data_IF_597159230868
#
_entry.id   IF_597159230868
#
_cell.length_a   1.000
_cell.length_b   1.000
_cell.length_c   1.000
_cell.angle_alpha   90.00
_cell.angle_beta   90.00
_cell.angle_gamma   90.00
#
_symmetry.space_group_name_H-M   'P 1'
#
loop_
_entity.id
_entity.type
_entity.pdbx_description
1 polymer ?
#
# COMPACT_ATOMS: atom_id res chain seq x y z
N UNK A 1 -31.63 -59.00 6.76
CA UNK A 1 -30.00 -59.04 6.52
C UNK A 1 -29.02 -58.06 7.42
N UNK A 2 -28.58 -58.58 8.33
CA UNK A 2 -27.88 -58.51 9.83
C UNK A 2 -26.58 -57.39 8.94
N UNK A 3 -26.59 -56.46 8.80
CA UNK A 3 -25.46 -55.71 8.12
C UNK A 3 -24.83 -55.43 9.39
N UNK A 4 -23.08 -56.37 9.65
CA UNK A 4 -22.02 -56.07 10.86
C UNK A 4 -21.59 -54.65 10.78
N UNK A 5 -21.66 -53.80 12.21
CA UNK A 5 -21.17 -52.77 12.16
C UNK A 5 -19.23 -52.87 11.87
N UNK A 6 -18.78 -52.00 10.89
CA UNK A 6 -17.67 -52.25 10.89
C UNK A 6 -17.11 -51.56 11.49
N UNK A 7 -16.12 -51.66 12.89
CA UNK A 7 -15.24 -51.23 13.30
C UNK A 7 -14.08 -50.23 13.01
N UNK A 8 -14.05 -48.85 12.21
CA UNK A 8 -13.21 -48.53 11.35
C UNK A 8 -12.50 -47.61 12.86
N UNK A 9 -10.80 -48.03 13.03
CA UNK A 9 -10.30 -47.33 13.98
C UNK A 9 -10.06 -45.72 13.41
N UNK A 10 -10.19 -45.10 14.68
CA UNK A 10 -10.43 -43.88 14.40
C UNK A 10 -8.35 -43.61 13.79
N UNK A 11 -8.59 -42.31 12.42
CA UNK A 11 -7.35 -42.64 12.04
C UNK A 11 -7.79 -40.80 11.68
N UNK A 12 -6.48 -40.38 12.56
CA UNK A 12 -6.28 -38.64 12.72
C UNK A 12 -5.58 -38.10 11.42
N UNK A 13 -6.51 -37.33 10.48
CA UNK A 13 -5.82 -36.69 9.60
C UNK A 13 -4.95 -34.95 9.99
N UNK A 14 -4.50 -34.17 9.34
CA UNK A 14 -4.26 -33.06 9.34
C UNK A 14 -4.44 -32.09 8.09
N UNK A 15 -5.54 -32.39 7.59
CA UNK A 15 -6.02 -31.21 6.83
C UNK A 15 -5.76 -29.78 7.22
N UNK A 16 -5.12 -28.79 5.92
CA UNK A 16 -4.74 -27.88 6.13
C UNK A 16 -5.61 -27.08 4.75
N UNK A 17 -6.73 -25.63 4.92
CA UNK A 17 -6.81 -25.22 4.56
C UNK A 17 -5.90 -24.37 3.72
N UNK A 18 -5.23 -23.90 2.38
CA UNK A 18 -4.94 -23.10 1.83
C UNK A 18 -5.81 -21.63 2.17
N UNK A 19 -5.07 -20.75 2.31
CA UNK A 19 -5.58 -19.36 2.05
C UNK A 19 -4.17 -18.10 1.81
N UNK A 20 -5.03 -17.07 0.77
CA UNK A 20 -3.95 -16.28 0.59
C UNK A 20 -4.75 -14.75 1.89
N UNK A 21 -3.18 -15.18 2.58
CA UNK A 21 -3.34 -13.73 3.49
C UNK A 21 -3.57 -12.47 3.12
N UNK A 22 -3.98 -11.33 3.27
CA UNK A 22 -3.33 -10.24 2.73
C UNK A 22 -3.90 -9.16 4.14
N UNK A 23 -2.83 -8.27 3.64
CA UNK A 23 -3.02 -7.39 5.21
C UNK A 23 -3.56 -6.46 5.06
N UNK A 24 -4.63 -5.91 5.82
CA UNK A 24 -5.23 -4.23 5.31
C UNK A 24 -4.69 -3.38 6.65
N UNK A 25 -4.74 -2.59 6.32
CA UNK A 25 -4.23 -1.14 7.60
C UNK A 25 -5.11 -0.39 8.01
N UNK A 26 -5.12 -0.15 9.05
CA UNK A 26 -6.04 0.71 9.51
C UNK A 26 -5.84 2.46 10.26
N UNK A 27 -6.06 4.02 9.62
CA UNK A 27 -5.71 4.86 10.52
C UNK A 27 -6.66 5.31 11.30
N UNK A 28 -6.35 5.47 12.39
CA UNK A 28 -6.42 6.41 13.60
C UNK A 28 -6.41 7.95 13.53
N UNK A 29 -7.55 8.61 14.22
CA UNK A 29 -7.50 10.07 13.99
C UNK A 29 -5.97 10.27 14.95
N UNK A 30 -5.76 11.30 14.45
CA UNK A 30 -4.03 12.22 14.99
C UNK A 30 -5.00 13.62 15.61
N UNK A 31 -4.21 13.41 17.08
CA UNK A 31 -4.45 14.83 17.38
C UNK A 31 -3.21 15.97 17.21
N UNK A 32 -3.67 17.26 17.38
CA UNK A 32 -2.60 18.33 16.93
C UNK A 32 -3.06 19.64 17.63
N UNK A 33 -2.05 20.04 18.34
CA UNK A 33 -2.53 20.85 19.19
C UNK A 33 -1.36 22.53 18.86
N UNK A 34 -1.40 23.80 18.79
CA UNK A 34 -0.70 25.10 18.72
C UNK A 34 -1.16 26.06 19.96
N UNK A 35 -0.36 26.54 20.50
CA UNK A 35 -0.53 27.46 21.39
C UNK A 35 0.49 29.46 20.83
N UNK A 36 -0.80 29.90 20.79
CA UNK A 36 0.08 30.63 19.84
C UNK A 36 0.97 31.79 21.39
N UNK A 37 2.11 32.63 20.72
CA UNK A 37 3.04 33.34 21.99
C UNK A 37 1.66 34.80 22.44
N UNK A 38 1.70 34.66 23.54
CA UNK A 38 1.18 35.55 24.28
C UNK A 38 2.10 36.22 25.53
N UNK A 39 2.12 37.47 25.70
CA UNK A 39 2.74 38.03 26.77
C UNK A 39 2.00 37.14 28.16
N UNK A 40 2.70 36.75 29.15
CA UNK A 40 2.52 36.50 30.76
C UNK A 40 2.10 34.35 30.38
N UNK A 41 2.84 34.06 29.32
CA UNK A 41 1.93 32.69 29.03
C UNK A 41 3.54 32.04 29.01
N UNK A 42 3.82 30.71 29.64
CA UNK A 42 5.27 30.09 29.41
C UNK A 42 5.01 29.67 27.85
N UNK A 43 5.91 29.25 27.17
CA UNK A 43 6.04 28.28 26.34
C UNK A 43 7.49 27.80 25.65
N UNK A 44 7.38 26.01 25.48
CA UNK A 44 8.55 25.91 25.50
C UNK A 44 8.69 25.62 23.97
N UNK A 45 9.95 26.54 23.70
CA UNK A 45 10.28 26.51 21.91
C UNK A 45 11.82 25.22 21.96
N UNK A 46 12.09 24.72 22.62
CA UNK A 46 13.71 24.14 22.80
C UNK A 46 13.32 22.73 21.65
N UNK A 47 12.15 22.04 21.50
CA UNK A 47 12.40 21.42 20.54
C UNK A 47 11.52 21.71 18.94
N UNK A 48 11.51 23.36 19.07
CA UNK A 48 10.88 23.61 17.85
C UNK A 48 12.41 23.89 16.88
N UNK A 49 11.57 23.42 15.28
CA UNK A 49 12.26 23.84 13.99
C UNK A 49 12.15 24.73 13.59
N UNK A 50 13.02 25.99 13.22
CA UNK A 50 13.20 26.81 11.90
C UNK A 50 13.11 26.57 10.67
N UNK A 51 12.41 26.58 9.97
CA UNK A 51 12.44 25.88 8.19
C UNK A 51 12.57 27.03 7.70
N UNK A 52 13.22 27.45 6.66
CA UNK A 52 13.37 28.72 5.89
C UNK A 52 12.51 28.07 4.13
N UNK A 53 11.76 29.08 3.89
CA UNK A 53 10.61 28.77 2.74
C UNK A 53 11.60 28.32 1.76
N UNK A 54 11.28 27.30 1.25
CA UNK A 54 11.46 26.59 -0.31
C UNK A 54 10.65 27.35 -1.11
N UNK A 55 11.02 27.10 -2.06
CA UNK A 55 10.46 27.08 -3.86
C UNK A 55 8.98 26.13 -3.32
N UNK A 56 7.82 27.14 -3.31
CA UNK A 56 6.67 26.37 -3.44
C UNK A 56 6.71 25.76 -4.95
N UNK A 57 5.79 24.26 -4.33
CA UNK A 57 5.52 23.61 -5.66
C UNK A 57 3.91 23.81 -5.94
N UNK A 58 3.59 24.71 -6.67
CA UNK A 58 2.35 24.93 -7.39
C UNK A 58 1.30 23.49 -7.44
N UNK A 59 0.01 23.85 -7.87
CA UNK A 59 -0.64 22.43 -8.40
C UNK A 59 -0.51 22.51 -9.40
N UNK A 60 -0.02 23.56 -10.47
CA UNK A 60 0.00 23.18 -11.89
C UNK A 60 1.61 22.44 -12.09
N UNK A 61 2.59 22.91 -11.08
CA UNK A 61 3.72 21.80 -11.34
C UNK A 61 3.46 20.63 -11.29
N UNK A 62 2.37 20.11 -10.08
CA UNK A 62 2.49 19.09 -9.29
C UNK A 62 1.55 18.22 -10.55
N UNK A 63 0.50 18.61 -11.34
CA UNK A 63 -0.13 18.20 -12.46
C UNK A 63 0.61 18.12 -13.68
N UNK A 64 1.74 18.78 -13.82
CA UNK A 64 2.76 18.64 -15.45
C UNK A 64 3.53 17.20 -14.59
N UNK A 65 4.26 17.32 -13.43
CA UNK A 65 4.79 16.08 -13.28
C UNK A 65 3.94 14.73 -13.08
N UNK A 66 2.68 14.63 -12.30
CA UNK A 66 1.97 13.61 -12.62
C UNK A 66 1.75 12.99 -14.26
N UNK A 67 1.26 14.04 -15.13
CA UNK A 67 1.02 13.98 -16.27
C UNK A 67 2.76 12.86 -16.84
N UNK A 68 3.41 13.53 -16.66
CA UNK A 68 4.52 13.30 -17.47
C UNK A 68 5.05 12.08 -16.77
N UNK A 69 5.14 11.73 -15.57
CA UNK A 69 5.58 10.40 -15.23
C UNK A 69 4.39 9.39 -15.33
N UNK A 70 3.02 9.25 -15.87
CA UNK A 70 1.88 8.78 -16.44
C UNK A 70 2.31 8.29 -17.50
N UNK A 71 2.76 9.05 -18.20
CA UNK A 71 3.11 9.27 -19.72
C UNK A 71 4.32 8.11 -20.10
N UNK A 72 5.01 8.24 -19.08
CA UNK A 72 6.65 7.44 -18.76
C UNK A 72 6.25 6.21 -18.67
N UNK A 73 5.38 6.00 -17.81
CA UNK A 73 4.74 4.28 -16.87
C UNK A 73 4.40 3.98 -18.36
N UNK A 74 3.18 4.37 -19.14
CA UNK A 74 2.43 3.77 -19.91
C UNK A 74 3.38 3.59 -21.14
N UNK A 75 4.34 4.08 -21.46
CA UNK A 75 5.06 3.90 -22.65
C UNK A 75 6.13 2.36 -22.34
N UNK A 76 6.11 2.51 -21.12
CA UNK A 76 6.91 1.24 -20.44
C UNK A 76 6.08 0.23 -20.47
N UNK A 77 5.05 0.45 -20.06
CA UNK A 77 3.66 -0.83 -20.15
C UNK A 77 3.09 -1.33 -21.38
N UNK A 78 3.24 -0.34 -22.34
CA UNK A 78 3.09 -0.18 -23.45
C UNK A 78 3.85 -1.59 -24.26
N UNK A 79 5.14 -1.38 -24.06
CA UNK A 79 6.35 -2.15 -24.63
C UNK A 79 6.29 -3.12 -23.67
N UNK A 80 6.19 -3.24 -22.60
CA UNK A 80 5.97 -4.64 -22.14
C UNK A 80 4.96 -5.79 -22.52
N UNK A 81 3.86 -4.93 -23.05
CA UNK A 81 2.52 -5.77 -22.99
C UNK A 81 3.12 -6.27 -24.75
N UNK A 82 3.01 -5.83 -25.71
CA UNK A 82 3.72 -5.97 -26.82
C UNK A 82 5.05 -6.89 -26.92
N UNK A 83 6.07 -6.77 -25.81
CA UNK A 83 6.83 -8.18 -25.74
C UNK A 83 6.43 -9.28 -25.05
N UNK A 84 5.60 -9.60 -24.23
CA UNK A 84 4.90 -10.47 -23.67
C UNK A 84 4.08 -11.07 -24.42
N UNK A 85 3.39 -10.74 -25.46
CA UNK A 85 2.60 -11.23 -26.27
C UNK A 85 3.39 -11.33 -27.18
N UNK A 86 4.57 -10.96 -27.83
CA UNK A 86 5.55 -12.02 -28.60
C UNK A 86 5.91 -12.97 -28.48
N UNK A 87 6.55 -12.44 -27.38
CA UNK A 87 7.27 -13.89 -26.69
C UNK A 87 5.98 -14.77 -26.10
N UNK A 88 4.86 -15.18 -26.10
CA UNK A 88 3.42 -16.04 -26.40
C UNK A 88 3.79 -16.69 -27.79
N UNK A 89 3.71 -15.59 -28.61
CA UNK A 89 3.25 -16.30 -29.87
C UNK A 89 4.44 -17.34 -30.74
N UNK A 90 5.92 -16.65 -30.23
CA UNK A 90 6.70 -17.66 -30.33
C UNK A 90 7.27 -18.84 -29.81
N UNK A 91 6.31 -18.60 -28.90
CA UNK A 91 6.36 -20.31 -28.09
C UNK A 91 5.14 -21.18 -28.37
N UNK A 92 4.31 -20.97 -29.37
CA UNK A 92 3.58 -21.42 -29.89
C UNK A 92 3.57 -22.04 -31.38
#
# INVERSE_FOLDING_TARGET
>A
TDQKKTNHKLCYTRETQTYEWVTKSTRVKREIGTQMEKEGLFLDARTDKHLLPNLYFDSEMWEQRRNEAALYIQRLTRGWFARKLANRLRKQ
#
